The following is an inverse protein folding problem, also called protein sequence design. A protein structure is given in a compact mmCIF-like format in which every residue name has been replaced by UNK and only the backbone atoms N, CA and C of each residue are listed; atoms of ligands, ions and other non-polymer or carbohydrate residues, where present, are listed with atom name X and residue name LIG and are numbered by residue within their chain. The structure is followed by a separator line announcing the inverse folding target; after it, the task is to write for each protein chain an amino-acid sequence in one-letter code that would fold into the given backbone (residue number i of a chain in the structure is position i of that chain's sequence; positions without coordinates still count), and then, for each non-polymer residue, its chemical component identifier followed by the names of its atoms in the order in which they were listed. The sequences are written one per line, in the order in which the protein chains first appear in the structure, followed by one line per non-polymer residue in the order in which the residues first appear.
data_IF_827354154108
#
_entry.id   IF_827354154108
#
_cell.length_a   1.000
_cell.length_b   1.000
_cell.length_c   1.000
_cell.angle_alpha   90.00
_cell.angle_beta   90.00
_cell.angle_gamma   90.00
#
_symmetry.space_group_name_H-M   'P 1'
#
loop_
_entity.id
_entity.type
_entity.pdbx_description
1 polymer ?
#
# COMPACT_ATOMS: atom_id res chain seq x y z
N UNK A 1 50.42 46.45 -27.60
CA UNK A 1 49.87 45.44 -26.07
C UNK A 1 48.81 46.33 -25.53
N UNK A 2 48.23 45.22 -24.86
CA UNK A 2 46.48 46.00 -24.72
C UNK A 2 46.32 46.77 -23.46
N UNK A 3 45.48 47.45 -23.74
CA UNK A 3 44.52 48.60 -22.61
C UNK A 3 43.26 48.09 -22.03
N UNK A 4 43.59 47.72 -20.50
CA UNK A 4 42.54 46.54 -19.74
C UNK A 4 41.29 47.79 -19.70
N UNK A 5 40.00 47.43 -20.03
CA UNK A 5 38.78 48.35 -19.83
C UNK A 5 38.39 47.87 -18.87
N UNK A 6 38.28 48.62 -17.75
CA UNK A 6 37.76 48.37 -16.65
C UNK A 6 35.96 48.48 -16.94
N UNK A 7 35.26 47.95 -16.88
CA UNK A 7 34.09 48.10 -17.06
C UNK A 7 33.07 47.82 -15.87
N UNK A 8 33.12 48.78 -14.93
CA UNK A 8 31.90 49.24 -13.72
C UNK A 8 30.64 47.83 -13.60
N UNK A 9 31.32 47.35 -12.57
CA UNK A 9 30.69 46.45 -11.79
C UNK A 9 29.58 46.75 -11.14
N UNK A 10 28.58 47.73 -11.27
CA UNK A 10 27.89 48.35 -10.54
C UNK A 10 26.57 48.71 -11.06
N UNK A 11 25.93 48.23 -11.75
CA UNK A 11 24.64 48.06 -12.59
C UNK A 11 24.12 46.25 -12.34
N UNK A 12 22.98 46.56 -11.37
CA UNK A 12 21.37 46.21 -11.32
C UNK A 12 21.39 44.28 -11.17
N UNK A 13 21.70 44.23 -9.77
CA UNK A 13 21.04 43.42 -9.36
C UNK A 13 19.39 43.17 -9.01
N UNK A 14 19.01 43.83 -9.58
CA UNK A 14 17.49 44.33 -9.68
C UNK A 14 16.62 44.59 -10.84
N UNK A 15 17.25 43.54 -11.97
CA UNK A 15 16.92 43.66 -13.32
C UNK A 15 16.28 42.68 -13.59
N UNK A 16 16.82 41.44 -12.63
CA UNK A 16 16.32 40.31 -12.99
C UNK A 16 14.67 39.36 -12.19
N UNK A 17 14.19 40.25 -12.45
CA UNK A 17 12.76 39.81 -12.00
C UNK A 17 11.32 40.33 -12.73
N UNK A 18 11.88 41.09 -14.03
CA UNK A 18 10.46 41.54 -14.95
C UNK A 18 10.70 40.59 -16.48
N UNK A 19 11.14 39.73 -16.24
CA UNK A 19 10.81 38.89 -17.78
C UNK A 19 11.21 37.60 -17.67
N UNK A 20 10.00 36.87 -18.03
CA UNK A 20 9.83 35.29 -18.25
C UNK A 20 9.44 34.36 -16.64
N UNK A 21 7.86 34.26 -16.47
CA UNK A 21 7.20 33.74 -16.72
C UNK A 21 7.14 32.72 -16.82
N UNK A 22 5.78 32.54 -15.67
CA UNK A 22 5.43 30.91 -15.14
C UNK A 22 6.36 30.45 -14.38
N UNK A 23 6.50 30.79 -12.91
CA UNK A 23 6.62 29.43 -12.04
C UNK A 23 6.57 28.00 -12.48
N UNK A 24 7.52 26.95 -12.74
CA UNK A 24 7.42 25.76 -12.60
C UNK A 24 6.46 25.05 -11.58
N UNK A 25 6.28 25.64 -10.32
CA UNK A 25 6.03 25.22 -9.29
C UNK A 25 4.24 25.36 -9.33
N UNK A 26 3.64 25.76 -10.48
CA UNK A 26 2.03 26.26 -9.89
C UNK A 26 1.39 25.30 -10.84
N UNK A 27 2.06 24.34 -11.55
CA UNK A 27 0.99 23.61 -12.30
C UNK A 27 1.80 21.73 -12.14
N UNK A 28 2.27 21.62 -11.33
CA UNK A 28 2.60 20.50 -11.06
C UNK A 28 1.34 19.92 -9.69
N UNK A 29 0.25 19.54 -10.68
CA UNK A 29 -0.48 18.93 -9.71
C UNK A 29 0.09 17.61 -8.99
N UNK A 30 -0.07 17.86 -7.65
CA UNK A 30 0.50 16.93 -7.28
C UNK A 30 0.28 15.35 -7.52
N UNK A 31 0.63 14.75 -7.79
CA UNK A 31 0.57 13.00 -8.06
C UNK A 31 -0.14 12.74 -6.80
N UNK A 32 -1.45 12.40 -6.49
CA UNK A 32 -2.46 12.17 -5.52
C UNK A 32 -2.84 10.44 -5.89
N UNK A 33 -2.69 9.79 -7.03
CA UNK A 33 -2.73 8.11 -7.23
C UNK A 33 -2.21 7.83 -6.37
N UNK A 34 -2.61 6.77 -5.52
CA UNK A 34 -2.54 5.69 -4.45
C UNK A 34 -0.93 5.62 -5.17
N UNK A 35 0.29 5.44 -4.41
CA UNK A 35 1.07 4.39 -4.72
C UNK A 35 1.63 3.05 -4.50
N UNK A 36 0.42 2.59 -3.89
CA UNK A 36 0.06 1.23 -3.50
C UNK A 36 -1.10 0.73 -4.12
N UNK A 37 -0.71 -0.23 -5.50
CA UNK A 37 -1.63 -1.10 -5.66
C UNK A 37 -3.34 -1.25 -5.24
N UNK A 38 -4.20 -1.18 -5.56
CA UNK A 38 -5.58 -1.22 -5.10
C UNK A 38 -5.39 -2.60 -4.51
N UNK A 39 -5.04 -3.65 -5.22
CA UNK A 39 -4.75 -4.94 -5.15
C UNK A 39 -4.73 -5.54 -3.76
N UNK A 40 -3.33 -4.77 -3.52
CA UNK A 40 -2.76 -4.57 -2.11
C UNK A 40 -3.80 -4.17 -0.95
N UNK A 41 -4.31 -2.82 -1.11
CA UNK A 41 -5.47 -2.72 0.08
C UNK A 41 -6.23 -3.46 0.08
N UNK A 42 -7.02 -4.01 -0.83
CA UNK A 42 -7.82 -5.11 -0.95
C UNK A 42 -7.29 -5.90 -0.06
N UNK A 43 -6.20 -6.38 0.11
CA UNK A 43 -5.89 -8.05 0.92
C UNK A 43 -5.68 -7.74 2.07
N UNK A 44 -4.89 -6.35 2.18
CA UNK A 44 -4.52 -5.79 3.30
C UNK A 44 -6.26 -6.00 4.11
N UNK A 45 -7.19 -4.87 3.58
CA UNK A 45 -8.55 -4.96 4.29
C UNK A 45 -8.94 -6.24 4.30
N UNK A 46 -8.65 -6.79 3.52
CA UNK A 46 -9.52 -8.56 3.47
C UNK A 46 -8.85 -9.30 4.80
N UNK A 47 -7.55 -9.02 4.88
CA UNK A 47 -6.70 -9.64 6.00
C UNK A 47 -7.11 -8.95 7.62
N UNK A 48 -6.97 -8.21 7.58
CA UNK A 48 -7.36 -7.26 8.67
C UNK A 48 -8.73 -7.77 9.26
N UNK A 49 -9.92 -7.70 8.41
CA UNK A 49 -11.03 -7.81 9.05
C UNK A 49 -10.98 -9.34 8.97
N UNK A 50 -10.99 -10.44 8.91
CA UNK A 50 -10.22 -11.77 9.04
C UNK A 50 -9.80 -11.81 10.46
N UNK A 51 -8.86 -11.27 10.26
CA UNK A 51 -8.26 -11.74 11.62
C UNK A 51 -9.09 -10.94 13.10
N UNK A 52 -9.96 -9.94 13.11
CA UNK A 52 -11.07 -9.58 13.77
C UNK A 52 -12.41 -10.52 13.60
N UNK A 53 -12.88 -10.73 12.48
CA UNK A 53 -14.43 -11.33 12.28
C UNK A 53 -13.86 -13.02 12.93
N UNK A 54 -13.06 -13.43 12.39
CA UNK A 54 -13.11 -15.01 12.71
C UNK A 54 -13.16 -15.69 14.01
N UNK A 55 -12.20 -15.30 14.67
CA UNK A 55 -11.73 -15.55 16.29
C UNK A 55 -13.26 -15.12 17.15
N UNK A 56 -13.42 -13.68 16.65
CA UNK A 56 -14.74 -13.36 17.67
C UNK A 56 -15.66 -13.75 17.19
N UNK A 57 -16.32 -14.04 15.84
CA UNK A 57 -17.78 -14.14 15.03
C UNK A 57 -17.22 -15.87 15.88
N UNK A 58 -16.29 -16.86 15.85
CA UNK A 58 -16.28 -18.24 16.31
C UNK A 58 -16.93 -18.14 17.72
N UNK A 59 -16.38 -17.06 18.33
CA UNK A 59 -16.67 -17.03 19.70
C UNK A 59 -17.94 -17.17 20.09
N UNK A 60 -18.79 -15.88 19.42
CA UNK A 60 -20.32 -15.49 19.56
C UNK A 60 -21.14 -16.94 18.75
N UNK A 61 -20.42 -17.13 18.04
CA UNK A 61 -21.11 -18.59 17.23
C UNK A 61 -21.45 -19.54 17.72
N UNK A 62 -20.44 -20.04 18.29
CA UNK A 62 -20.02 -21.18 19.46
C UNK A 62 -20.51 -21.08 21.01
N UNK A 63 -20.14 -19.87 21.71
CA UNK A 63 -20.91 -19.56 22.91
C UNK A 63 -21.78 -20.17 23.06
N UNK A 64 -23.27 -20.37 22.89
CA UNK A 64 -24.36 -19.90 22.98
C UNK A 64 -25.02 -21.41 22.26
N UNK A 65 -24.06 -21.99 21.14
CA UNK A 65 -24.99 -22.82 20.24
C UNK A 65 -24.47 -24.51 20.41
N UNK A 66 -23.04 -24.35 21.19
CA UNK A 66 -22.52 -25.40 21.28
C UNK A 66 -22.35 -25.43 23.01
N UNK A 67 -22.34 -24.37 23.43
CA UNK A 67 -21.79 -24.53 24.88
C UNK A 67 -22.35 -24.01 25.70
N UNK A 68 -23.37 -24.32 25.67
CA UNK A 68 -24.62 -23.93 26.52
C UNK A 68 -24.48 -22.28 27.26
N UNK A 69 -23.68 -21.66 26.99
CA UNK A 69 -23.00 -20.35 27.80
C UNK A 69 -21.85 -20.54 28.69
N UNK A 70 -21.22 -21.68 28.48
CA UNK A 70 -19.39 -21.56 29.14
C UNK A 70 -18.67 -20.98 28.43
N UNK A 71 -18.43 -19.85 28.50
CA UNK A 71 -17.06 -18.98 27.78
C UNK A 71 -16.24 -19.45 28.06
N UNK A 72 -15.64 -20.15 29.03
CA UNK A 72 -14.51 -20.78 28.71
C UNK A 72 -14.01 -21.46 27.91
N UNK A 73 -15.38 -22.66 27.56
CA UNK A 73 -14.84 -23.35 26.60
C UNK A 73 -14.86 -22.65 25.48
N UNK A 74 -15.73 -21.58 24.92
CA UNK A 74 -16.49 -20.94 23.91
C UNK A 74 -14.74 -20.25 23.41
N UNK A 75 -14.27 -19.70 24.80
CA UNK A 75 -12.89 -18.77 24.84
C UNK A 75 -11.64 -19.41 24.27
N UNK A 76 -11.65 -20.89 24.48
CA UNK A 76 -10.75 -22.22 23.88
C UNK A 76 -10.80 -22.13 22.89
N UNK A 77 -11.77 -22.26 22.26
CA UNK A 77 -12.12 -22.45 21.07
C UNK A 77 -11.91 -21.66 19.85
N UNK A 78 -12.09 -20.48 20.58
CA UNK A 78 -11.95 -18.73 19.94
C UNK A 78 -10.37 -18.92 19.77
N UNK A 79 -9.47 -19.58 20.65
CA UNK A 79 -8.55 -18.88 20.64
C UNK A 79 -7.21 -20.35 19.52
N UNK A 80 -8.21 -21.34 19.10
CA UNK A 80 -7.77 -22.09 18.55
C UNK A 80 -8.01 -22.04 16.72
N UNK A 81 -9.30 -21.20 16.91
CA UNK A 81 -9.68 -20.78 15.87
C UNK A 81 -8.33 -19.47 15.09
N UNK A 82 -8.31 -18.50 16.06
CA UNK A 82 -7.25 -17.76 16.02
C UNK A 82 -5.74 -18.04 15.42
N UNK A 83 -5.18 -19.42 15.94
CA UNK A 83 -4.43 -20.12 15.18
C UNK A 83 -4.68 -20.50 14.05
N UNK A 84 -5.49 -21.36 13.90
CA UNK A 84 -6.51 -21.85 12.18
C UNK A 84 -6.45 -20.29 11.13
N UNK A 85 -6.81 -18.58 11.78
CA UNK A 85 -5.99 -18.00 11.09
C UNK A 85 -5.03 -17.94 10.44
N UNK A 86 -4.09 -18.33 11.27
CA UNK A 86 -2.83 -18.09 11.46
C UNK A 86 -2.67 -18.90 10.23
N UNK A 87 -2.36 -20.08 10.34
CA UNK A 87 -2.00 -21.29 9.41
C UNK A 87 -2.98 -20.90 7.65
N UNK A 88 -4.03 -20.47 8.03
CA UNK A 88 -4.90 -20.37 6.49
C UNK A 88 -4.11 -18.96 6.23
N UNK A 89 -3.64 -17.80 6.63
CA UNK A 89 -2.72 -16.38 6.46
C UNK A 89 -1.49 -17.34 5.45
N UNK A 90 -0.85 -18.36 5.93
CA UNK A 90 0.07 -18.68 5.44
C UNK A 90 -0.30 -19.09 4.19
N UNK A 91 -1.05 -20.42 4.18
CA UNK A 91 -1.84 -20.78 2.83
C UNK A 91 -1.95 -19.72 1.53
N UNK A 92 -2.87 -18.48 2.22
CA UNK A 92 -3.18 -17.62 1.05
C UNK A 92 -1.93 -17.01 0.79
N UNK A 93 -1.06 -16.50 1.69
CA UNK A 93 0.27 -15.86 1.09
C UNK A 93 0.86 -16.75 -0.06
N UNK A 94 1.10 -17.76 0.58
CA UNK A 94 1.55 -19.18 -0.77
C UNK A 94 1.08 -19.62 -1.90
N UNK A 95 -0.25 -18.72 -2.16
CA UNK A 95 -1.62 -19.39 -3.05
C UNK A 95 -0.72 -17.66 -4.12
N UNK A 96 -0.70 -16.90 -3.11
CA UNK A 96 -0.27 -15.55 -3.79
C UNK A 96 0.81 -15.26 -4.68
N UNK A 97 1.86 -15.90 -3.75
CA UNK A 97 3.12 -16.05 -4.24
C UNK A 97 3.54 -16.64 -5.33
N UNK A 98 2.26 -18.02 -5.52
CA UNK A 98 2.70 -18.97 -6.54
C UNK A 98 1.77 -18.00 -7.83
N UNK A 99 1.22 -17.26 -7.64
CA UNK A 99 0.14 -16.48 -8.40
C UNK A 99 1.24 -15.57 -9.30
N UNK A 100 1.58 -14.57 -8.38
CA UNK A 100 2.66 -13.77 -8.94
C UNK A 100 3.86 -14.32 -9.49
N UNK A 101 4.32 -15.57 -9.41
CA UNK A 101 5.69 -16.22 -10.31
C UNK A 101 5.25 -16.71 -11.54
N UNK A 102 3.65 -17.17 -11.71
CA UNK A 102 3.15 -17.71 -12.94
C UNK A 102 2.68 -17.11 -13.83
N UNK A 103 2.56 -15.59 -13.20
CA UNK A 103 2.28 -14.50 -14.56
C UNK A 103 3.46 -13.37 -14.47
N UNK A 104 4.37 -12.95 -15.42
CA UNK A 104 3.90 -12.74 -16.77
C UNK A 104 5.03 -13.55 -18.32
N UNK A 105 4.91 -14.47 -17.74
CA UNK A 105 4.94 -15.83 -19.10
C UNK A 105 4.54 -15.96 -20.01
N UNK A 106 2.95 -15.40 -20.00
CA UNK A 106 2.04 -16.09 -21.08
C UNK A 106 1.94 -15.11 -22.17
N UNK A 107 2.66 -13.66 -21.98
CA UNK A 107 1.99 -12.59 -23.04
C UNK A 107 3.10 -12.94 -24.08
N UNK A 108 4.41 -13.04 -24.18
CA UNK A 108 5.80 -12.88 -24.89
C UNK A 108 5.71 -13.75 -25.99
N UNK A 109 4.71 -14.90 -26.51
CA UNK A 109 4.98 -16.23 -26.74
C UNK A 109 3.91 -16.38 -27.98
N UNK A 110 3.31 -15.08 -28.34
CA UNK A 110 2.16 -15.02 -29.49
C UNK A 110 1.96 -14.09 -30.48
N UNK A 111 3.55 -13.45 -30.34
CA UNK A 111 4.09 -12.25 -31.55
C UNK A 111 5.62 -12.78 -32.06
N UNK A 112 5.77 -14.11 -32.01
CA UNK A 112 6.65 -14.07 -33.03
C UNK A 112 7.30 -15.20 -33.72
#
# INVERSE_FOLDING_TARGET
MATRRIISQEKTLLEKDDSIGSSPAAHVKSDIAPAVPTSVIMKLLAFTLGMIVIPIGSYFATVDTVFKGNSTYAGALAAIMANAVLIGYIFVAMAEDQSEQLGPSREAKKDR
#
